data_IF_477538372264
#
_entry.id   IF_477538372264
#
_cell.length_a   1.000
_cell.length_b   1.000
_cell.length_c   1.000
_cell.angle_alpha   90.00
_cell.angle_beta   90.00
_cell.angle_gamma   90.00
#
_symmetry.space_group_name_H-M   'P 1'
#
loop_
_entity.id
_entity.type
_entity.pdbx_description
1 polymer ?
#
# COMPACT_ATOMS: atom_id res chain seq x y z
N UNK A 1 -11.74 -13.28 8.68
CA UNK A 1 -10.90 -14.60 8.95
C UNK A 1 -11.07 -15.66 7.74
N UNK A 2 -12.37 -15.74 7.57
CA UNK A 2 -12.27 -17.04 6.54
C UNK A 2 -11.86 -16.72 4.69
N UNK A 3 -11.91 -15.04 4.72
CA UNK A 3 -11.51 -14.72 3.58
C UNK A 3 -9.68 -14.07 3.46
N UNK A 4 -9.17 -14.35 4.56
CA UNK A 4 -7.81 -14.20 4.52
C UNK A 4 -7.17 -15.27 4.53
N UNK A 5 -5.63 -14.81 3.79
CA UNK A 5 -5.10 -15.80 3.92
C UNK A 5 -3.57 -15.45 4.68
N UNK A 6 -3.19 -15.87 5.78
CA UNK A 6 -2.30 -15.56 6.33
C UNK A 6 -0.96 -15.79 5.67
N UNK A 7 0.06 -14.93 5.88
CA UNK A 7 1.82 -15.05 4.98
C UNK A 7 2.38 -15.17 6.35
N UNK A 8 2.79 -16.49 6.31
CA UNK A 8 4.38 -17.20 6.84
C UNK A 8 5.45 -16.94 6.70
N UNK A 9 5.69 -16.79 5.62
CA UNK A 9 7.01 -16.92 5.13
C UNK A 9 6.86 -16.02 3.49
N UNK A 10 8.11 -15.33 3.86
CA UNK A 10 8.57 -13.85 2.78
C UNK A 10 9.79 -14.27 2.24
N UNK A 11 9.55 -14.68 0.74
CA UNK A 11 10.63 -15.13 -0.09
C UNK A 11 11.40 -13.82 -0.94
N UNK A 12 12.29 -13.39 -0.44
CA UNK A 12 13.13 -12.51 -1.79
C UNK A 12 14.45 -12.55 -2.49
N UNK A 13 13.84 -12.95 -3.68
CA UNK A 13 15.05 -13.54 -4.88
C UNK A 13 15.28 -12.42 -5.91
N UNK A 14 16.68 -12.66 -6.42
CA UNK A 14 17.10 -12.01 -7.45
C UNK A 14 16.54 -13.55 -8.51
N UNK A 15 16.17 -12.91 -9.94
CA UNK A 15 15.60 -13.28 -10.64
C UNK A 15 16.56 -13.59 -11.60
N UNK A 16 16.73 -14.33 -12.24
CA UNK A 16 18.20 -15.14 -13.12
C UNK A 16 18.19 -14.56 -14.61
N UNK A 17 18.79 -13.26 -14.90
CA UNK A 17 19.30 -13.66 -16.26
C UNK A 17 21.01 -12.91 -16.53
N UNK A 18 21.26 -12.62 -15.19
CA UNK A 18 22.90 -12.15 -15.68
C UNK A 18 23.50 -13.52 -14.64
N UNK A 19 24.33 -14.15 -15.54
CA UNK A 19 25.25 -15.17 -15.81
C UNK A 19 26.51 -15.10 -15.04
N UNK A 20 26.53 -13.75 -14.32
CA UNK A 20 27.93 -13.82 -13.50
C UNK A 20 27.43 -13.03 -11.77
N UNK A 21 26.62 -13.49 -11.54
CA UNK A 21 26.16 -13.00 -10.26
C UNK A 21 25.60 -14.07 -9.32
N UNK A 22 25.88 -14.27 -8.31
CA UNK A 22 25.33 -15.47 -7.47
C UNK A 22 23.93 -14.89 -6.71
N UNK A 23 22.54 -15.75 -7.37
CA UNK A 23 21.26 -15.40 -6.78
C UNK A 23 21.28 -15.29 -5.01
N UNK A 24 20.91 -13.81 -5.26
CA UNK A 24 20.79 -14.35 -3.31
C UNK A 24 19.50 -14.70 -3.37
N UNK A 25 18.72 -15.13 -2.08
CA UNK A 25 17.65 -15.14 -1.46
C UNK A 25 17.75 -14.96 0.15
N UNK A 26 16.43 -13.83 0.30
CA UNK A 26 16.69 -13.62 1.56
C UNK A 26 14.87 -14.19 2.05
N UNK A 27 15.23 -14.68 3.18
CA UNK A 27 14.11 -15.69 3.49
C UNK A 27 13.83 -14.78 5.53
N UNK A 28 12.69 -13.80 4.91
CA UNK A 28 11.81 -13.87 6.29
C UNK A 28 10.38 -14.66 6.73
N UNK A 29 10.98 -15.48 8.14
CA UNK A 29 10.07 -16.58 8.78
C UNK A 29 8.90 -15.32 10.12
N UNK A 30 7.67 -16.51 10.36
CA UNK A 30 7.18 -16.18 11.46
C UNK A 30 7.99 -16.65 12.67
N UNK A 31 8.49 -15.90 13.82
CA UNK A 31 8.83 -16.34 14.94
C UNK A 31 7.65 -16.57 15.75
N UNK A 32 7.72 -17.76 15.91
CA UNK A 32 6.04 -18.48 16.62
C UNK A 32 5.84 -18.08 18.08
N UNK A 33 7.28 -17.36 18.38
CA UNK A 33 6.86 -17.40 20.07
C UNK A 33 6.15 -15.33 20.02
N UNK A 34 6.13 -14.89 18.71
CA UNK A 34 5.40 -13.54 18.98
C UNK A 34 4.63 -13.57 18.04
N UNK A 35 4.19 -14.24 16.83
CA UNK A 35 2.88 -14.09 15.94
C UNK A 35 2.74 -15.33 15.45
N UNK A 36 1.62 -15.83 15.04
CA UNK A 36 1.32 -16.88 13.89
C UNK A 36 1.48 -16.66 12.60
N UNK A 37 1.77 -15.57 12.18
CA UNK A 37 1.58 -14.82 10.35
C UNK A 37 2.69 -13.52 10.47
N UNK A 38 3.13 -13.05 9.51
CA UNK A 38 4.10 -11.94 9.54
C UNK A 38 2.60 -10.66 8.89
N UNK A 39 2.04 -11.32 7.61
CA UNK A 39 0.80 -10.25 7.42
C UNK A 39 -0.36 -11.28 6.96
N UNK A 40 -1.26 -10.40 6.86
CA UNK A 40 -2.56 -11.19 6.25
C UNK A 40 -3.14 -10.63 5.13
N UNK A 41 -3.28 -11.37 3.60
CA UNK A 41 -3.66 -11.16 2.70
C UNK A 41 -5.70 -10.85 2.20
N UNK A 42 -6.18 -10.34 1.94
CA UNK A 42 -7.39 -9.79 1.83
C UNK A 42 -7.61 -9.55 0.31
N UNK A 43 -9.00 -9.94 -0.29
CA UNK A 43 -9.25 -9.15 -1.55
C UNK A 43 -9.72 -8.23 -1.44
N UNK A 44 -9.47 -7.19 -1.93
CA UNK A 44 -10.46 -5.65 -1.67
C UNK A 44 -12.29 -6.45 -1.59
N UNK A 45 -12.38 -7.19 -2.36
CA UNK A 45 -14.21 -7.26 -2.53
C UNK A 45 -14.79 -7.57 -0.79
N UNK A 46 -13.83 -8.29 -0.23
CA UNK A 46 -14.22 -8.89 0.76
C UNK A 46 -14.08 -8.09 1.79
N UNK A 47 -12.99 -7.31 1.79
CA UNK A 47 -12.86 -5.83 2.47
C UNK A 47 -13.82 -4.91 2.47
N UNK A 48 -14.05 -4.54 1.61
CA UNK A 48 -15.01 -3.81 1.08
C UNK A 48 -16.96 -3.68 1.67
N UNK A 49 -16.64 -5.66 1.62
CA UNK A 49 -17.90 -5.59 2.18
C UNK A 49 -18.02 -5.74 3.61
N UNK A 50 -17.09 -6.28 4.07
CA UNK A 50 -17.49 -5.99 5.59
C UNK A 50 -17.20 -4.57 6.51
N UNK A 51 -16.90 -3.71 5.51
CA UNK A 51 -16.55 -2.47 5.89
C UNK A 51 -17.89 -1.58 5.88
N UNK A 52 -18.69 -2.04 4.30
CA UNK A 52 -19.98 -1.78 4.21
C UNK A 52 -21.34 -2.18 5.11
N UNK A 53 -20.97 -3.47 5.61
CA UNK A 53 -21.95 -4.11 6.72
C UNK A 53 -21.89 -3.47 7.92
N UNK A 54 -20.62 -3.07 8.27
CA UNK A 54 -20.42 -2.37 9.53
C UNK A 54 -20.61 -0.67 9.59
N UNK A 55 -20.61 -0.47 8.32
CA UNK A 55 -21.55 0.83 8.40
C UNK A 55 -22.64 1.31 8.47
N UNK A 56 -23.69 0.01 7.67
CA UNK A 56 -24.97 -0.21 7.57
C UNK A 56 -25.62 -0.46 9.70
N UNK A 57 -24.59 -1.14 10.17
CA UNK A 57 -24.95 -1.20 11.71
C UNK A 57 -24.90 -0.11 12.04
N UNK A 58 -24.46 1.36 11.99
CA UNK A 58 -23.85 2.27 12.31
C UNK A 58 -25.12 3.45 12.27
N UNK A 59 -26.18 3.74 13.28
CA UNK A 59 -27.17 4.46 12.96
C UNK A 59 -26.56 6.19 12.73
N UNK A 60 -25.28 6.36 13.43
CA UNK A 60 -24.82 7.62 12.85
C UNK A 60 -23.88 8.23 11.80
N UNK A 61 -23.88 6.81 10.50
CA UNK A 61 -23.33 7.23 9.37
C UNK A 61 -24.04 7.36 8.68
N UNK A 62 -24.33 8.39 7.64
CA UNK A 62 -24.96 8.88 6.83
C UNK A 62 -24.15 8.27 5.19
N UNK A 63 -24.81 7.68 4.39
CA UNK A 63 -23.88 7.38 3.07
C UNK A 63 -24.83 7.66 2.00
N UNK A 64 -23.53 8.26 0.62
CA UNK A 64 -24.06 8.75 -0.63
C UNK A 64 -23.57 7.86 -1.10
N UNK A 65 -24.46 6.88 -1.77
CA UNK A 65 -23.86 5.98 -2.46
C UNK A 65 -24.01 6.63 -4.32
N UNK A 66 -22.85 6.46 -4.90
CA UNK A 66 -22.80 6.82 -6.54
C UNK A 66 -22.58 8.34 -6.15
N UNK A 67 -22.34 9.00 -5.25
CA UNK A 67 -22.49 10.59 -5.21
C UNK A 67 -21.19 11.18 -5.59
N UNK A 68 -20.75 12.80 -5.94
CA UNK A 68 -19.78 13.14 -6.24
C UNK A 68 -19.69 14.88 -5.80
N UNK A 69 -19.13 15.45 -5.01
CA UNK A 69 -18.85 16.69 -4.39
C UNK A 69 -18.42 17.19 -5.67
N UNK A 70 -19.43 18.05 -5.85
CA UNK A 70 -19.65 19.34 -7.38
C UNK A 70 -19.02 20.52 -6.82
N UNK A 71 -18.87 21.22 -5.86
CA UNK A 71 -18.32 22.00 -5.35
C UNK A 71 -18.68 21.87 -3.53
N UNK A 72 -17.09 22.56 -3.46
CA UNK A 72 -16.75 22.73 -2.07
C UNK A 72 -16.21 24.36 -1.34
N UNK A 73 -16.72 24.77 -0.22
CA UNK A 73 -16.41 25.88 0.02
C UNK A 73 -15.95 25.50 1.54
N UNK A 74 -14.85 25.88 1.80
CA UNK A 74 -14.13 25.67 3.50
C UNK A 74 -13.77 26.96 3.56
N UNK A 75 -13.85 28.03 4.97
CA UNK A 75 -13.55 28.92 5.14
C UNK A 75 -13.48 28.56 7.10
N UNK A 76 -12.73 29.98 7.34
CA UNK A 76 -12.66 29.63 8.81
C UNK A 76 -13.86 28.76 9.87
N UNK A 77 -14.50 29.47 9.55
CA UNK A 77 -16.05 28.97 10.22
C UNK A 77 -16.66 28.43 10.08
N UNK A 78 -16.90 27.79 8.26
CA UNK A 78 -17.82 26.83 8.15
C UNK A 78 -17.39 25.54 7.05
N UNK A 79 -17.75 24.66 7.21
CA UNK A 79 -17.75 24.21 5.63
C UNK A 79 -18.96 24.05 4.96
N UNK A 80 -18.95 23.82 3.65
CA UNK A 80 -20.05 23.85 2.71
C UNK A 80 -19.48 22.32 1.42
N UNK A 81 -20.25 21.63 1.20
CA UNK A 81 -20.41 20.79 -0.05
C UNK A 81 -21.42 20.56 -0.48
N UNK A 82 -21.17 20.92 -2.17
CA UNK A 82 -22.50 20.35 -2.96
C UNK A 82 -22.60 19.22 -3.42
N UNK A 83 -23.14 18.36 -2.91
CA UNK A 83 -23.37 16.87 -4.28
C UNK A 83 -24.01 17.21 -5.53
N UNK A 84 -23.69 16.29 -6.23
CA UNK A 84 -24.15 15.69 -7.53
C UNK A 84 -26.05 15.93 -7.65
N UNK A 85 -26.28 15.09 -6.47
CA UNK A 85 -27.93 15.23 -6.71
C UNK A 85 -28.67 16.99 -6.27
N UNK A 86 -27.54 17.56 -5.91
CA UNK A 86 -27.73 19.19 -5.33
C UNK A 86 -28.39 19.40 -3.62
N UNK A 87 -27.74 18.53 -2.82
CA UNK A 87 -27.80 18.36 -1.98
C UNK A 87 -26.60 19.25 -0.94
N UNK A 88 -27.02 19.85 0.26
CA UNK A 88 -26.08 20.51 0.72
C UNK A 88 -25.61 19.87 2.11
N UNK A 89 -24.55 19.65 2.35
CA UNK A 89 -23.85 19.19 3.43
C UNK A 89 -23.31 20.42 4.10
N UNK A 90 -23.06 20.67 5.39
CA UNK A 90 -22.81 21.38 6.19
C UNK A 90 -21.49 20.37 7.06
N UNK A 91 -20.63 20.87 7.60
CA UNK A 91 -19.88 19.90 8.70
C UNK A 91 -18.77 20.76 9.11
N UNK A 92 -18.10 19.99 10.36
CA UNK A 92 -17.06 21.28 11.18
C UNK A 92 -15.90 20.50 10.42
N UNK A 93 -15.82 19.75 10.06
CA UNK A 93 -14.58 18.98 8.89
C UNK A 93 -14.96 18.25 8.14
N UNK A 94 -13.94 18.68 7.20
CA UNK A 94 -13.99 17.71 5.72
C UNK A 94 -12.42 17.03 6.04
N UNK A 95 -12.67 15.51 5.35
CA UNK A 95 -11.61 14.87 5.66
C UNK A 95 -11.81 14.00 4.02
N UNK A 96 -10.53 14.27 3.07
CA UNK A 96 -10.71 14.16 1.95
C UNK A 96 -9.77 12.89 1.64
N UNK A 97 -10.39 11.69 1.26
CA UNK A 97 -9.64 10.22 0.47
C UNK A 97 -10.16 9.84 -0.43
N UNK A 98 -9.94 11.10 -1.62
CA UNK A 98 -10.46 10.67 -3.12
C UNK A 98 -9.53 10.07 -3.98
N UNK A 99 -8.49 9.99 -3.06
CA UNK A 99 -7.33 9.40 -4.05
C UNK A 99 -6.29 10.50 -4.68
N UNK A 100 -5.39 9.95 -5.31
CA UNK A 100 -4.26 11.02 -6.61
C UNK A 100 -4.86 10.75 -7.32
N UNK A 101 -4.78 11.32 -8.77
CA UNK A 101 -5.17 13.12 -8.29
C UNK A 101 -6.42 13.46 -7.65
N UNK A 102 -6.69 14.28 -6.70
CA UNK A 102 -7.21 14.17 -5.99
C UNK A 102 -8.22 15.85 -6.63
N UNK A 103 -9.08 15.61 -6.95
CA UNK A 103 -10.19 17.06 -6.72
C UNK A 103 -10.82 17.70 -5.50
N UNK A 104 -10.73 17.31 -4.40
CA UNK A 104 -11.22 17.78 -3.13
C UNK A 104 -9.78 18.74 -2.61
N UNK A 105 -8.84 18.29 -2.59
CA UNK A 105 -7.32 18.73 -2.23
C UNK A 105 -6.62 20.00 -3.17
N UNK A 106 -7.19 19.35 -4.97
CA UNK A 106 -6.99 20.64 -5.82
C UNK A 106 -7.45 22.23 -5.63
N UNK A 107 -9.15 22.08 -5.23
CA UNK A 107 -10.01 23.14 -4.54
C UNK A 107 -9.46 23.69 -3.39
N UNK A 108 -8.60 22.88 -3.02
CA UNK A 108 -8.22 23.34 -1.18
C UNK A 108 -6.08 24.14 -1.41
N UNK A 109 -5.99 23.88 -2.99
CA UNK A 109 -4.94 24.88 -3.54
C UNK A 109 -3.58 23.76 -2.92
N UNK A 110 -3.96 22.40 -2.22
CA UNK A 110 -2.81 21.46 -2.02
C UNK A 110 -2.02 21.10 -3.02
N UNK A 111 -0.63 21.41 -2.62
CA UNK A 111 0.35 21.29 -3.43
C UNK A 111 1.10 20.33 -3.25
N UNK A 112 1.43 19.46 -4.47
CA UNK A 112 2.11 17.80 -3.99
C UNK A 112 3.91 18.31 -4.84
N UNK A 113 4.64 17.12 -4.55
CA UNK A 113 6.18 16.70 -5.05
C UNK A 113 5.17 15.08 -5.39
N UNK A 114 5.21 15.45 -6.83
CA UNK A 114 5.13 14.56 -7.45
C UNK A 114 6.43 13.90 -8.45
N UNK A 115 6.15 12.51 -8.70
CA UNK A 115 7.15 12.05 -9.78
C UNK A 115 6.75 10.78 -10.43
N UNK A 116 6.51 10.75 -11.71
CA UNK A 116 6.37 9.33 -12.66
C UNK A 116 7.97 8.91 -12.92
N UNK A 117 7.54 7.33 -12.75
CA UNK A 117 8.94 6.34 -12.19
C UNK A 117 8.64 5.84 -13.99
N UNK A 118 7.58 5.89 -15.32
CA UNK A 118 7.94 5.98 -16.24
C UNK A 118 7.88 4.46 -15.84
N UNK A 119 6.73 3.59 -15.04
CA UNK A 119 6.66 2.25 -14.71
C UNK A 119 4.86 1.70 -14.67
N UNK A 120 4.78 0.93 -15.03
CA UNK A 120 3.24 0.66 -14.76
C UNK A 120 3.28 -1.04 -14.30
N UNK A 121 2.71 -1.07 -13.38
CA UNK A 121 2.36 -2.83 -12.85
C UNK A 121 0.74 -3.39 -13.84
N UNK A 122 1.15 -4.24 -14.17
CA UNK A 122 0.20 -5.93 -14.71
C UNK A 122 -0.10 -6.47 -13.07
N UNK A 123 -1.46 -6.47 -12.61
CA UNK A 123 -1.85 -6.95 -12.02
C UNK A 123 -2.82 -8.46 -12.48
N UNK A 124 -3.49 -9.66 -11.62
CA UNK A 124 -3.77 -10.52 -12.03
C UNK A 124 -3.96 -11.20 -10.55
N UNK A 125 -4.80 -12.70 -10.68
CA UNK A 125 -4.88 -13.62 -9.87
C UNK A 125 -5.28 -14.77 -11.26
N UNK A 126 -3.92 -15.63 -10.11
CA UNK A 126 -4.25 -17.15 -10.65
C UNK A 126 -4.27 -18.09 -10.27
N UNK A 127 -4.74 -19.30 -10.48
CA UNK A 127 -4.72 -20.41 -9.99
C UNK A 127 -3.51 -21.25 -10.32
N UNK A 128 -2.86 -22.00 -9.06
CA UNK A 128 -2.18 -23.24 -9.35
C UNK A 128 -2.24 -24.52 -8.80
N UNK A 129 -1.04 -25.15 -9.53
CA UNK A 129 -1.07 -26.59 -8.96
C UNK A 129 -0.35 -26.96 -7.82
N UNK A 130 0.61 -26.61 -7.27
CA UNK A 130 1.68 -26.63 -6.60
C UNK A 130 1.30 -25.56 -5.19
N UNK A 131 1.06 -26.10 -4.22
CA UNK A 131 0.62 -25.53 -2.91
C UNK A 131 1.53 -24.11 -2.56
N UNK A 132 0.92 -22.87 -2.22
CA UNK A 132 1.62 -21.70 -1.80
C UNK A 132 2.58 -21.77 -0.37
N UNK A 133 2.39 -22.61 0.35
CA UNK A 133 2.71 -22.94 1.60
C UNK A 133 2.46 -21.76 2.63
N UNK A 134 1.33 -21.03 2.71
CA UNK A 134 1.21 -18.93 3.13
C UNK A 134 2.34 -18.52 2.39
N UNK A 135 3.55 -18.75 1.73
CA UNK A 135 5.03 -17.78 1.08
C UNK A 135 4.12 -16.94 -0.08
N UNK A 136 4.42 -15.83 0.37
CA UNK A 136 4.41 -14.74 -0.64
C UNK A 136 6.42 -14.39 -1.22
N UNK A 137 6.25 -14.45 -2.19
CA UNK A 137 7.28 -14.46 -2.98
C UNK A 137 7.73 -12.68 -3.76
N UNK A 138 8.62 -12.37 -3.67
CA UNK A 138 9.72 -11.31 -4.46
C UNK A 138 10.45 -11.53 -5.03
N UNK A 139 10.26 -11.64 -6.54
CA UNK A 139 11.58 -11.91 -7.47
C UNK A 139 11.86 -10.52 -7.94
N UNK A 140 13.28 -9.70 -7.83
CA UNK A 140 14.01 -8.64 -8.58
C UNK A 140 14.36 -9.36 -10.27
N UNK A 141 13.40 -9.02 -10.87
CA UNK A 141 13.56 -9.29 -12.16
C UNK A 141 14.35 -7.84 -12.88
N UNK A 142 15.86 -8.39 -14.57
CA UNK A 142 15.77 -7.18 -14.76
C UNK A 142 14.71 -6.25 -15.33
N UNK A 143 13.54 -6.77 -15.80
CA UNK A 143 12.65 -5.97 -16.10
C UNK A 143 11.39 -5.14 -14.98
N UNK A 144 11.91 -5.37 -14.32
CA UNK A 144 11.13 -4.79 -12.79
C UNK A 144 10.69 -5.85 -11.66
N UNK A 145 10.28 -5.67 -10.80
CA UNK A 145 10.20 -6.25 -9.57
C UNK A 145 8.64 -6.99 -10.11
N UNK A 146 8.35 -8.28 -9.59
CA UNK A 146 7.34 -9.21 -9.70
C UNK A 146 7.29 -9.86 -8.13
N UNK A 147 6.14 -9.13 -7.92
CA UNK A 147 5.24 -10.29 -6.66
C UNK A 147 4.42 -11.03 -6.64
N UNK A 148 4.65 -12.03 -6.05
CA UNK A 148 3.64 -12.98 -5.57
C UNK A 148 2.96 -13.52 -4.40
N UNK A 149 1.52 -13.00 -4.29
CA UNK A 149 0.69 -12.86 -3.26
C UNK A 149 -0.01 -14.16 -2.70
N UNK A 150 0.22 -15.02 -1.67
CA UNK A 150 -0.76 -15.88 -1.16
C UNK A 150 -1.89 -15.71 -1.49
N UNK A 151 -3.83 -16.27 -1.77
CA UNK A 151 -4.57 -15.93 -1.87
C UNK A 151 -5.42 -17.83 -1.19
N UNK A 152 -6.64 -17.39 -0.37
CA UNK A 152 -6.88 -18.85 -0.24
C UNK A 152 -6.94 -19.66 -0.97
N UNK A 153 -6.81 -21.07 -0.66
CA UNK A 153 -6.92 -22.08 -1.90
C UNK A 153 -5.56 -22.51 -2.58
N UNK A 154 -5.33 -22.96 -3.24
CA UNK A 154 -4.39 -22.92 -4.81
C UNK A 154 -4.40 -21.88 -5.55
N UNK A 155 -4.30 -20.59 -5.22
CA UNK A 155 -4.55 -19.08 -5.42
C UNK A 155 -3.56 -18.13 -5.33
N UNK A 156 -3.05 -17.61 -6.23
CA UNK A 156 -2.11 -16.14 -6.27
C UNK A 156 -2.61 -15.09 -6.53
N UNK A 157 -2.54 -13.69 -6.13
CA UNK A 157 -2.63 -12.59 -7.21
C UNK A 157 -0.85 -12.07 -7.65
N UNK A 158 -1.02 -11.63 -8.64
CA UNK A 158 0.91 -11.35 -9.11
C UNK A 158 0.59 -9.71 -9.45
N UNK A 159 2.05 -9.26 -8.88
CA UNK A 159 2.05 -7.95 -9.39
C UNK A 159 3.58 -7.40 -9.86
N UNK A 160 3.19 -7.27 -11.53
CA UNK A 160 4.71 -7.34 -12.14
C UNK A 160 5.14 -5.61 -12.46
N UNK A 161 5.34 -4.86 -11.88
CA UNK A 161 5.93 -3.87 -11.96
C UNK A 161 7.56 -3.52 -13.04
N UNK A 162 7.32 -3.00 -13.92
CA UNK A 162 7.95 -2.71 -14.81
C UNK A 162 7.99 -1.45 -15.81
N UNK A 163 8.98 -1.09 -16.39
CA UNK A 163 9.33 -0.13 -17.51
C UNK A 163 8.12 -0.25 -18.56
N UNK A 164 7.60 1.04 -18.59
CA UNK A 164 6.11 1.29 -19.80
C UNK A 164 5.86 0.22 -20.88
N UNK A 165 7.22 0.67 -21.68
CA UNK A 165 7.32 0.07 -22.88
C UNK A 165 7.48 -1.64 -22.60
N UNK A 166 8.28 -2.14 -21.42
CA UNK A 166 8.09 -3.76 -21.42
C UNK A 166 6.38 -4.40 -21.34
N UNK A 167 5.69 -2.99 -19.96
CA UNK A 167 4.48 -3.30 -19.40
C UNK A 167 3.84 -3.59 -21.12
N UNK A 168 3.98 -2.54 -21.44
CA UNK A 168 2.63 -2.31 -22.87
C UNK A 168 2.77 -3.89 -23.97
N UNK A 169 4.17 -4.35 -23.81
CA UNK A 169 4.62 -5.37 -24.69
C UNK A 169 3.50 -6.65 -24.03
N UNK A 170 4.24 -6.87 -22.88
CA UNK A 170 3.77 -7.98 -21.75
C UNK A 170 2.19 -8.07 -21.91
N UNK A 171 1.64 -6.82 -21.77
CA UNK A 171 0.28 -6.62 -21.33
C UNK A 171 -0.58 -7.14 -22.95
N UNK A 172 -0.23 -6.77 -23.94
CA UNK A 172 -0.35 -7.45 -25.07
C UNK A 172 -0.60 -8.22 -25.39
N UNK A 173 0.27 -9.07 -24.99
CA UNK A 173 0.40 -10.88 -25.34
C UNK A 173 -1.26 -11.75 -24.98
N UNK A 174 -1.44 -12.55 -25.90
CA UNK A 174 -1.88 -13.44 -25.41
C UNK A 174 -1.95 -14.32 -23.85
N UNK A 175 -3.36 -14.89 -23.61
CA UNK A 175 -3.59 -15.30 -22.28
C UNK A 175 -1.90 -16.38 -21.86
N UNK A 176 -1.95 -17.20 -23.06
CA UNK A 176 -1.37 -18.52 -23.14
C UNK A 176 0.14 -18.17 -23.08
N UNK A 177 0.49 -16.59 -23.29
CA UNK A 177 2.11 -16.11 -23.74
C UNK A 177 1.95 -15.79 -22.83
N UNK A 178 1.39 -14.52 -21.91
CA UNK A 178 1.72 -14.18 -20.98
C UNK A 178 1.70 -15.63 -19.67
N UNK A 179 1.06 -15.98 -20.12
CA UNK A 179 1.41 -17.01 -18.64
C UNK A 179 2.78 -18.06 -18.87
N UNK A 180 2.90 -17.81 -19.65
CA UNK A 180 4.22 -18.61 -20.43
C UNK A 180 5.33 -17.82 -19.37
N UNK A 181 5.33 -16.34 -20.06
CA UNK A 181 6.22 -15.44 -19.07
C UNK A 181 6.27 -15.40 -18.00
N UNK A 182 5.17 -14.99 -17.52
CA UNK A 182 4.58 -15.66 -15.98
C UNK A 182 5.64 -16.69 -15.10
N UNK A 183 5.14 -17.97 -16.06
CA UNK A 183 5.82 -18.94 -15.19
C UNK A 183 7.14 -19.30 -15.43
N UNK A 184 7.65 -19.13 -16.74
CA UNK A 184 9.04 -18.37 -16.69
C UNK A 184 10.09 -17.44 -15.59
N UNK A 185 9.40 -16.86 -15.27
CA UNK A 185 9.52 -15.64 -14.32
C UNK A 185 9.45 -16.42 -12.98
N UNK A 186 8.61 -17.22 -12.63
CA UNK A 186 8.40 -17.75 -11.62
C UNK A 186 9.02 -18.95 -11.56
N UNK A 187 10.14 -19.42 -12.06
CA UNK A 187 10.97 -20.59 -11.99
C UNK A 187 10.02 -22.14 -12.47
N UNK A 188 9.00 -21.94 -12.94
CA UNK A 188 7.66 -23.14 -12.56
C UNK A 188 7.22 -23.53 -10.98
N UNK A 189 7.74 -22.76 -10.55
CA UNK A 189 7.70 -22.86 -8.40
C UNK A 189 6.41 -23.06 -8.63
N UNK A 190 5.04 -22.69 -8.89
CA UNK A 190 3.75 -23.04 -8.62
C UNK A 190 3.22 -24.03 -10.08
N UNK A 191 4.05 -24.75 -10.68
CA UNK A 191 3.55 -25.78 -11.65
C UNK A 191 2.94 -24.85 -12.26
N UNK A 192 1.62 -25.64 -12.84
CA UNK A 192 0.81 -25.04 -14.17
C UNK A 192 -0.25 -24.42 -13.39
N UNK A 193 -0.25 -22.94 -14.58
CA UNK A 193 -0.62 -21.86 -13.87
C UNK A 193 -2.04 -21.36 -14.91
N UNK A 194 -3.22 -20.88 -14.26
CA UNK A 194 -4.19 -20.38 -15.04
C UNK A 194 -4.74 -19.46 -14.78
N UNK A 195 -5.13 -18.13 -15.47
CA UNK A 195 -6.00 -17.13 -15.14
C UNK A 195 -7.02 -17.43 -14.02
N UNK A 196 -7.44 -16.38 -13.57
CA UNK A 196 -8.49 -16.67 -12.30
C UNK A 196 -9.51 -15.25 -12.63
N UNK A 197 -8.69 -14.19 -13.30
CA UNK A 197 -9.17 -13.01 -13.38
C UNK A 197 -8.23 -12.32 -14.32
N UNK A 198 -9.06 -11.42 -15.06
CA UNK A 198 -8.23 -10.59 -16.36
C UNK A 198 -7.08 -9.82 -15.79
N UNK A 199 -6.54 -9.80 -16.57
CA UNK A 199 -5.06 -8.49 -16.44
C UNK A 199 -5.87 -7.22 -16.11
N UNK A 200 -5.22 -6.19 -15.35
CA UNK A 200 -5.66 -4.55 -15.29
C UNK A 200 -4.13 -4.12 -15.40
N UNK A 201 -3.49 -2.78 -15.63
CA UNK A 201 -2.18 -2.38 -15.65
C UNK A 201 -2.80 -1.20 -15.40
N UNK A 202 -1.59 -0.92 -14.16
CA UNK A 202 -2.02 0.53 -13.59
C UNK A 202 -0.47 1.57 -13.73
N UNK A 203 -0.77 2.81 -14.19
CA UNK A 203 0.64 3.55 -13.95
C UNK A 203 1.09 3.58 -12.52
N UNK A 204 2.43 3.65 -12.72
CA UNK A 204 2.76 3.99 -10.97
C UNK A 204 3.50 5.66 -11.27
N UNK A 205 2.96 5.93 -10.08
CA UNK A 205 3.44 7.42 -9.49
C UNK A 205 3.97 7.17 -7.95
N UNK A 206 4.69 8.16 -7.84
CA UNK A 206 4.45 9.07 -6.55
C UNK A 206 4.19 10.37 -6.11
N UNK A 207 2.93 10.43 -5.05
CA UNK A 207 2.60 11.58 -4.74
C UNK A 207 2.93 11.97 -3.64
N UNK A 208 3.23 12.90 -3.30
CA UNK A 208 3.44 13.21 -1.81
C UNK A 208 2.87 14.83 -1.85
N UNK A 209 1.89 15.07 -0.67
CA UNK A 209 1.50 16.59 -0.18
C UNK A 209 2.22 17.19 0.54
N UNK A 210 2.55 18.33 0.38
CA UNK A 210 3.13 18.94 1.12
C UNK A 210 2.51 19.51 2.24
N UNK A 211 1.37 20.00 2.28
CA UNK A 211 0.69 19.77 3.18
C UNK A 211 -0.26 18.86 3.66
N UNK A 212 -0.22 18.54 4.76
CA UNK A 212 -1.70 17.34 5.31
C UNK A 212 -2.82 17.85 5.57
N UNK A 213 -2.99 19.30 6.35
CA UNK A 213 -4.25 20.07 6.87
C UNK A 213 -4.30 21.37 6.37
N UNK A 214 -5.73 21.81 6.30
CA UNK A 214 -6.15 23.50 6.40
C UNK A 214 -6.95 23.23 7.42
N UNK A 215 -7.52 24.80 7.87
CA UNK A 215 -8.85 24.93 8.75
C UNK A 215 -9.76 24.41 8.15
N UNK A 216 -10.81 23.07 8.78
CA UNK A 216 -11.24 22.29 8.67
C UNK A 216 -11.18 21.12 7.46
N UNK A 217 -10.45 21.47 6.87
CA UNK A 217 -9.84 20.43 6.25
C UNK A 217 -8.52 19.49 6.74
N UNK A 218 -8.86 18.08 6.01
CA UNK A 218 -7.65 17.01 6.51
C UNK A 218 -7.55 16.03 5.01
N UNK A 219 -6.61 15.65 4.82
CA UNK A 219 -6.41 14.53 3.69
C UNK A 219 -5.77 13.52 4.44
N UNK A 220 -6.29 12.39 3.77
CA UNK A 220 -5.48 11.24 3.80
C UNK A 220 -5.58 9.68 3.17
N UNK A 221 -4.60 9.25 3.15
CA UNK A 221 -4.22 7.76 2.44
C UNK A 221 -3.85 8.06 1.24
N UNK A 222 -4.75 7.56 0.34
CA UNK A 222 -3.67 8.08 -1.56
C UNK A 222 -3.75 9.48 -1.89
N UNK A 223 -4.76 10.44 -0.88
CA UNK A 223 -4.62 12.16 -1.22
C UNK A 223 -3.66 12.28 -0.63
N UNK A 224 -3.10 11.85 0.28
CA UNK A 224 -1.75 12.53 1.06
C UNK A 224 -0.50 12.01 0.64
N UNK A 225 -0.45 10.89 0.00
CA UNK A 225 0.45 10.11 -0.23
C UNK A 225 0.49 8.76 -1.14
N UNK A 226 0.35 8.53 -2.47
CA UNK A 226 0.68 7.64 -3.40
C UNK A 226 1.96 7.51 -3.28
N UNK A 227 1.95 5.98 -2.94
CA UNK A 227 3.34 5.48 -2.92
C UNK A 227 3.29 4.59 -3.88
N UNK A 228 4.56 4.08 -4.08
CA UNK A 228 5.66 2.69 -5.17
C UNK A 228 4.53 1.45 -4.31
N UNK A 229 4.43 0.57 -5.35
CA UNK A 229 3.51 0.01 -4.80
C UNK A 229 4.42 -1.83 -4.39
N UNK A 230 5.52 -1.44 -4.26
CA UNK A 230 6.54 -2.37 -3.59
C UNK A 230 5.85 -2.60 -2.25
N UNK A 231 5.76 -3.78 -1.69
CA UNK A 231 5.36 -4.61 -0.64
C UNK A 231 4.17 -4.14 -0.16
N UNK A 232 3.26 -3.43 -0.42
CA UNK A 232 1.46 -3.38 -0.52
C UNK A 232 1.45 -1.78 0.66
N UNK A 233 2.14 -1.48 0.41
CA UNK A 233 2.06 -0.50 2.23
C UNK A 233 1.35 0.51 1.95
N UNK A 234 0.72 0.98 0.78
CA UNK A 234 -0.35 2.00 0.12
C UNK A 234 -1.57 2.24 1.17
N UNK A 235 -2.50 0.92 0.90
CA UNK A 235 -3.18 1.13 2.09
C UNK A 235 -2.95 0.96 3.56
N UNK A 236 -2.03 -0.04 3.60
CA UNK A 236 -1.20 0.53 5.62
C UNK A 236 -1.24 1.49 6.05
N UNK A 237 -0.51 2.08 5.16
CA UNK A 237 0.13 3.44 5.63
C UNK A 237 -1.63 4.65 6.01
N UNK A 238 -2.39 4.48 4.68
CA UNK A 238 -3.67 5.14 4.88
C UNK A 238 -4.33 4.95 6.03
N UNK A 239 -4.81 3.44 6.26
CA UNK A 239 -5.34 2.94 7.57
C UNK A 239 -4.85 3.43 8.69
N UNK A 240 -3.34 3.81 8.88
CA UNK A 240 -2.62 4.44 10.35
C UNK A 240 -2.91 6.17 9.93
N UNK A 241 -3.11 6.93 8.65
CA UNK A 241 -3.62 7.66 9.04
C UNK A 241 -4.88 8.31 9.66
N UNK A 242 -6.06 7.05 9.04
CA UNK A 242 -7.49 7.04 9.94
C UNK A 242 -7.54 6.61 10.96
N UNK A 243 -6.48 5.79 11.70
CA UNK A 243 -6.63 5.09 13.05
C UNK A 243 -5.81 6.70 14.17
N UNK A 244 -4.53 7.34 13.54
CA UNK A 244 -4.21 8.17 14.16
C UNK A 244 -4.83 9.72 13.90
N UNK A 245 -5.59 10.25 12.99
CA UNK A 245 -6.31 11.12 12.83
C UNK A 245 -7.69 10.84 13.34
N UNK A 246 -8.20 10.08 13.73
CA UNK A 246 -9.47 9.10 15.49
C UNK A 246 -9.06 9.50 16.25
N UNK A 247 -8.22 9.05 16.87
CA UNK A 247 -7.32 9.41 18.49
C UNK A 247 -7.18 10.84 18.30
N UNK A 248 -6.54 11.60 17.48
CA UNK A 248 -6.39 13.00 17.54
C UNK A 248 -7.60 13.88 17.40
N UNK A 249 -8.75 13.39 17.03
CA UNK A 249 -9.82 14.14 16.92
C UNK A 249 -10.78 13.65 17.92
N UNK A 250 -10.80 12.42 18.43
CA UNK A 250 -11.26 11.88 19.68
C UNK A 250 -11.02 12.61 21.20
N UNK A 251 -9.66 12.56 21.05
CA UNK A 251 -8.81 13.08 22.59
C UNK A 251 -9.19 14.94 22.15
N UNK A 252 -8.97 15.55 21.44
CA UNK A 252 -9.43 16.84 21.44
C UNK A 252 -10.78 17.12 21.88
N UNK A 253 -11.71 16.33 20.92
CA UNK A 253 -12.88 16.72 21.35
C UNK A 253 -13.23 16.54 22.55
N UNK A 254 -12.84 15.18 23.34
CA UNK A 254 -13.00 15.26 25.01
C UNK A 254 -12.22 16.43 25.80
N UNK A 255 -11.93 17.34 25.28
CA UNK A 255 -10.85 18.52 25.82
C UNK A 255 -12.28 19.76 25.66
N UNK A 256 -13.23 19.70 24.98
CA UNK A 256 -13.69 20.69 24.48
C UNK A 256 -13.15 21.59 23.38
N UNK A 257 -11.76 21.05 22.57
CA UNK A 257 -11.25 21.99 21.56
C UNK A 257 -12.16 22.12 20.08
N UNK A 258 -12.10 22.60 19.19
CA UNK A 258 -13.04 22.43 17.59
C UNK A 258 -12.19 21.53 17.28
N UNK A 259 -12.99 20.19 16.69
CA UNK A 259 -11.86 19.24 15.88
C UNK A 259 -11.65 19.80 14.57
N UNK A 260 -12.06 20.98 13.82
CA UNK A 260 -11.87 21.45 12.46
C UNK A 260 -10.53 22.44 12.43
N UNK A 261 -10.61 22.85 13.75
CA UNK A 261 -9.05 24.08 14.04
C UNK A 261 -8.31 23.83 13.36
N UNK A 262 -6.96 24.46 12.94
CA UNK A 262 -5.69 24.06 12.35
C UNK A 262 -4.55 23.55 13.47
N UNK A 263 -4.79 24.57 14.69
CA UNK A 263 -4.37 23.66 16.02
C UNK A 263 -4.43 22.15 16.44
N UNK A 264 -5.64 21.36 16.20
CA UNK A 264 -6.10 20.14 16.20
C UNK A 264 -5.53 19.13 15.25
N UNK A 265 -5.71 19.94 14.27
CA UNK A 265 -4.96 19.47 12.67
C UNK A 265 -3.66 18.90 12.64
N UNK A 266 -3.29 20.06 13.20
CA UNK A 266 -1.25 20.04 13.32
C UNK A 266 -1.01 19.06 14.28
N UNK A 267 -1.99 18.56 15.08
CA UNK A 267 -1.30 17.10 15.84
C UNK A 267 -1.28 16.14 14.97
N UNK A 268 -1.73 15.87 14.08
CA UNK A 268 -1.78 14.61 13.12
C UNK A 268 -0.78 14.97 12.26
N UNK A 269 -1.00 16.12 11.61
CA UNK A 269 -0.16 16.49 10.50
C UNK A 269 1.21 15.82 11.21
N UNK A 270 1.51 16.45 12.27
CA UNK A 270 3.08 16.56 13.17
C UNK A 270 3.46 15.12 12.88
N UNK A 271 2.35 14.44 13.87
CA UNK A 271 2.40 12.79 13.86
C UNK A 271 2.84 12.00 12.68
N UNK A 272 1.96 12.09 11.31
CA UNK A 272 2.07 11.59 10.63
C UNK A 272 2.90 11.73 9.28
N UNK A 273 3.60 12.81 9.40
CA UNK A 273 4.38 13.80 8.07
C UNK A 273 5.80 12.86 8.42
N UNK A 274 6.70 12.22 9.53
CA UNK A 274 7.97 12.02 10.07
C UNK A 274 7.46 10.16 9.55
N UNK A 275 6.37 9.82 9.85
CA UNK A 275 5.92 8.38 9.93
C UNK A 275 6.02 8.01 8.19
N UNK A 276 5.33 9.01 7.45
CA UNK A 276 4.74 8.69 6.05
C UNK A 276 6.15 9.02 5.02
N UNK A 277 6.98 10.26 5.42
CA UNK A 277 8.22 10.00 4.39
C UNK A 277 9.33 8.95 5.21
N UNK A 278 9.80 8.39 6.47
CA UNK A 278 9.96 7.15 5.90
C UNK A 278 9.52 6.01 5.12
N UNK A 279 7.85 5.51 5.11
CA UNK A 279 7.72 4.92 4.44
C UNK A 279 8.16 5.00 2.75
N UNK A 280 8.18 6.69 2.28
CA UNK A 280 7.98 6.88 1.12
C UNK A 280 9.97 6.55 0.65
N UNK A 281 10.35 7.32 1.76
CA UNK A 281 11.94 7.41 1.64
C UNK A 281 12.20 5.59 1.34
N UNK A 282 11.74 5.06 2.17
CA UNK A 282 11.99 3.40 2.15
C UNK A 282 11.62 2.44 0.49
N UNK A 283 10.44 2.99 0.19
CA UNK A 283 10.19 2.33 -0.82
C UNK A 283 10.56 2.91 -2.05
N UNK A 284 11.46 4.07 -2.30
CA UNK A 284 11.80 4.93 -3.14
C UNK A 284 13.49 4.13 -3.06
N UNK A 285 13.94 4.38 -2.01
CA UNK A 285 15.11 3.92 -2.31
C UNK A 285 15.15 2.09 -2.24
N UNK A 286 14.08 1.83 -2.06
CA UNK A 286 14.17 -0.36 -2.50
C UNK A 286 13.79 -0.26 -4.16
N UNK A 287 12.94 0.73 -4.44
CA UNK A 287 12.85 0.94 -5.59
C UNK A 287 14.26 1.23 -6.59
N UNK A 288 14.46 2.21 -6.02
CA UNK A 288 16.03 2.51 -7.13
C UNK A 288 16.99 1.62 -6.91
N UNK A 289 17.22 0.96 -5.93
CA UNK A 289 17.96 0.38 -5.64
C UNK A 289 18.20 -1.44 -6.04
N UNK A 290 16.65 -1.75 -6.52
CA UNK A 290 16.68 -2.84 -7.44
C UNK A 290 16.31 -2.58 -8.56
N UNK A 291 16.23 -1.82 -9.04
CA UNK A 291 15.81 -1.39 -10.61
C UNK A 291 17.37 -1.01 -11.55
N UNK A 292 18.09 -0.77 -10.57
CA UNK A 292 19.51 -0.17 -11.16
C UNK A 292 20.56 -1.71 -11.13
N UNK A 293 21.16 -1.92 -12.31
CA UNK A 293 21.74 -2.89 -12.54
C UNK A 293 23.31 -2.75 -12.16
N UNK A 294 23.56 -1.49 -12.07
CA UNK A 294 24.99 -1.22 -11.34
C UNK A 294 24.93 -1.10 -9.88
N UNK A 295 23.54 -1.26 -9.54
CA UNK A 295 23.83 -1.45 -7.78
C UNK A 295 23.50 -2.82 -7.27
N UNK A 296 22.96 -4.09 -7.91
CA UNK A 296 22.89 -4.60 -8.27
C UNK A 296 24.34 -5.80 -8.22
N UNK A 297 25.08 -5.40 -8.97
CA UNK A 297 26.37 -5.71 -9.08
C UNK A 297 27.25 -5.63 -7.75
N UNK A 298 27.03 -4.40 -6.86
CA UNK A 298 27.52 -3.73 -6.02
C UNK A 298 27.92 -4.53 -4.94
N UNK A 299 26.03 -4.85 -4.79
CA UNK A 299 25.62 -5.74 -3.37
C UNK A 299 25.16 -7.56 -3.22
N UNK A 300 25.47 -7.77 -4.93
CA UNK A 300 26.40 -8.89 -5.01
C UNK A 300 27.46 -10.05 -4.79
N UNK A 301 28.03 -8.80 -3.93
CA UNK A 301 29.56 -9.32 -3.76
C UNK A 301 28.88 -10.33 -1.88
N UNK A 302 27.53 -10.58 -1.99
CA UNK A 302 27.57 -11.32 -1.13
C UNK A 302 27.77 -10.87 0.46
N UNK A 303 28.42 -10.38 1.25
CA UNK A 303 29.07 -10.01 2.21
C UNK A 303 27.37 -9.72 3.08
N UNK A 304 27.37 -8.32 2.57
CA UNK A 304 26.00 -7.64 3.16
C UNK A 304 24.59 -8.52 3.31
N UNK A 305 24.04 -9.31 1.88
CA UNK A 305 23.06 -10.40 2.41
C UNK A 305 23.53 -11.29 3.28
N UNK A 306 24.68 -11.94 3.15
CA UNK A 306 25.22 -12.72 4.69
C UNK A 306 24.86 -12.36 5.77
N UNK A 307 25.31 -11.05 5.82
CA UNK A 307 25.19 -9.99 7.12
C UNK A 307 23.43 -9.98 7.46
N UNK A 308 22.72 -9.64 6.53
CA UNK A 308 20.90 -9.49 6.39
C UNK A 308 21.02 -11.12 7.00
N UNK A 309 21.13 -11.95 6.28
CA UNK A 309 20.42 -13.30 6.49
C UNK A 309 20.78 -13.71 8.34
N UNK A 310 22.06 -13.79 8.54
CA UNK A 310 22.86 -14.00 9.54
C UNK A 310 21.83 -13.26 11.24
N UNK A 311 21.69 -12.06 10.50
CA UNK A 311 21.10 -10.83 12.03
C UNK A 311 20.19 -10.94 12.26
N UNK A 312 19.58 -12.07 12.93
CA UNK A 312 17.67 -12.10 13.28
C UNK A 312 17.33 -10.39 14.06
N UNK A 313 18.10 -9.40 14.26
CA UNK A 313 17.95 -8.06 14.86
C UNK A 313 17.73 -6.82 13.83
N UNK A 314 18.57 -7.28 12.74
CA UNK A 314 18.17 -6.72 11.27
C UNK A 314 17.03 -7.10 10.88
N UNK A 315 16.88 -8.08 10.45
CA UNK A 315 15.66 -9.09 10.19
C UNK A 315 14.27 -8.29 10.47
N UNK A 316 13.97 -8.62 12.22
CA UNK A 316 13.35 -7.71 13.26
C UNK A 316 12.94 -6.41 12.71
N UNK A 317 14.00 -5.91 12.74
CA UNK A 317 14.00 -4.12 12.32
C UNK A 317 13.04 -4.24 10.61
N UNK A 318 13.87 -4.33 9.99
CA UNK A 318 12.83 -4.68 8.39
C UNK A 318 11.89 -4.89 8.51
N UNK A 319 11.07 -6.10 9.10
CA UNK A 319 10.02 -6.76 9.01
C UNK A 319 9.11 -5.71 9.78
N UNK A 320 9.30 -5.37 11.31
CA UNK A 320 8.99 -3.90 11.89
C UNK A 320 8.30 -2.78 10.98
N UNK A 321 9.44 -2.60 10.25
CA UNK A 321 9.29 -1.31 9.33
C UNK A 321 8.37 -1.59 8.15
N UNK A 322 8.42 -2.99 7.46
CA UNK A 322 7.85 -3.65 6.74
C UNK A 322 6.20 -3.66 7.65
N UNK A 323 5.69 -3.82 8.63
CA UNK A 323 4.65 -4.17 8.98
C UNK A 323 3.96 -2.47 9.28
N UNK A 324 4.84 -1.93 9.16
CA UNK A 324 4.52 -0.66 9.75
C UNK A 324 3.90 -0.50 11.46
N UNK A 325 4.88 -1.67 12.09
CA UNK A 325 4.50 -1.68 13.62
C UNK A 325 6.11 -0.52 14.23
N UNK A 326 7.42 0.04 13.29
CA UNK A 326 8.00 1.01 14.10
C UNK A 326 7.50 2.09 14.25
N UNK A 327 7.93 3.21 15.16
CA UNK A 327 7.11 4.66 15.11
C UNK A 327 6.19 4.52 16.21
N UNK A 328 5.64 5.63 16.51
CA UNK A 328 4.31 6.06 17.23
C UNK A 328 3.67 4.98 16.54
N UNK A 329 2.76 4.07 17.06
CA UNK A 329 1.79 3.29 16.63
C UNK A 329 0.23 3.74 17.09
N UNK A 330 -0.71 4.49 16.14
CA UNK A 330 -2.26 4.67 16.98
C UNK A 330 -2.46 3.27 18.02
N UNK A 331 -3.07 3.60 18.89
CA UNK A 331 -4.01 2.97 19.82
C UNK A 331 -4.98 2.16 19.52
N UNK A 332 -5.56 2.33 18.53
CA UNK A 332 -6.47 1.51 17.64
C UNK A 332 -5.82 0.62 16.81
N UNK A 333 -4.34 0.45 16.04
CA UNK A 333 -3.63 -0.36 15.59
C UNK A 333 -2.76 -1.03 16.49
N UNK A 334 -3.01 -1.01 17.94
CA UNK A 334 -2.54 -1.83 18.88
C UNK A 334 -3.64 -2.39 19.63
N UNK A 335 -4.96 -2.55 19.17
CA UNK A 335 -6.18 -3.11 19.91
C UNK A 335 -6.61 -2.42 20.84
N UNK A 336 -6.04 -1.11 21.38
CA UNK A 336 -6.30 -0.32 22.35
C UNK A 336 -7.91 0.22 22.36
N UNK A 337 -8.40 0.89 22.82
CA UNK A 337 -9.37 1.68 23.02
C UNK A 337 -8.92 3.23 23.18
N UNK A 338 -9.32 4.25 22.28
CA UNK A 338 -8.91 5.12 22.22
C UNK A 338 -9.80 6.17 23.55
#
# INVERSE_FOLDING_TARGET
>A
KKNSQPITKILLQQGSNISSIQPFELIFTTDQKESDHIFNMIEEIYLKKAIIEKIDECSNIEYFYSSKVIEQKIDNFSTKLVIDNGQIINSDLVVASDGYPSSSAKEEKIKYFDNNYNQSSIVGIFKHKIPHDSEAIQIFLPSGPLAILPLPGNRSSFVWTMKNNDANRIFKLSDLLFLKELNTALKNCRGKIEFESKRNMFPISLAFSKRLVKEKFVIIGDTAHKIHPIAGQGLNLGIRDVAALAEVLILSRRLGEDIGSSLVLDKYAKWRSLDALSVVFFTDFTNKFFSNENYLKKFSSGIIFKLLNNSKTIKKYLMNEASGLSGDIPKLLKGESI
#
